data_IF_517581284460
#
_entry.id   IF_517581284460
#
_cell.length_a   1.000
_cell.length_b   1.000
_cell.length_c   1.000
_cell.angle_alpha   90.00
_cell.angle_beta   90.00
_cell.angle_gamma   90.00
#
_symmetry.space_group_name_H-M   'P 1'
#
loop_
_entity.id
_entity.type
_entity.pdbx_description
1 polymer ?
#
# COMPACT_ATOMS: atom_id res chain seq x y z
N UNK A 1 13.13 -1.91 1.77
CA UNK A 1 13.64 -2.35 1.90
C UNK A 1 14.16 -2.53 3.72
N UNK A 2 15.28 -2.22 3.80
CA UNK A 2 16.18 -2.41 5.37
C UNK A 2 15.89 -1.43 6.61
N UNK A 3 14.45 -0.62 6.07
CA UNK A 3 14.20 0.62 7.15
C UNK A 3 13.74 0.25 8.65
N UNK A 4 13.01 -1.23 8.95
CA UNK A 4 12.55 -1.67 9.37
C UNK A 4 13.88 -3.24 9.82
N UNK A 5 14.51 -3.28 10.82
CA UNK A 5 15.23 -4.79 11.12
C UNK A 5 14.74 -5.21 12.36
N UNK A 6 14.59 -6.33 12.27
CA UNK A 6 13.67 -7.18 13.95
C UNK A 6 15.29 -7.45 14.51
N UNK A 7 16.12 -7.44 14.13
CA UNK A 7 17.48 -7.75 14.96
C UNK A 7 18.77 -7.17 14.60
N UNK A 8 19.48 -6.85 15.40
CA UNK A 8 20.77 -5.88 15.33
C UNK A 8 21.19 -4.48 15.14
N UNK A 9 22.38 -4.17 15.50
CA UNK A 9 22.78 -2.85 15.87
C UNK A 9 22.79 -2.32 14.68
N UNK A 10 21.88 -1.92 13.84
CA UNK A 10 21.68 -0.79 12.62
C UNK A 10 21.81 0.30 13.78
N UNK A 11 22.69 1.75 12.54
CA UNK A 11 22.39 3.20 13.30
C UNK A 11 21.17 3.69 13.11
N UNK A 12 20.66 4.03 13.68
CA UNK A 12 19.28 4.51 13.26
C UNK A 12 19.78 5.84 12.72
N UNK A 13 19.23 6.16 11.36
CA UNK A 13 19.55 7.00 10.75
C UNK A 13 18.58 8.27 10.23
N UNK A 14 17.14 8.32 11.23
CA UNK A 14 16.36 8.93 11.30
C UNK A 14 15.26 9.06 13.07
N UNK A 15 14.90 10.16 12.95
CA UNK A 15 13.93 10.14 14.07
C UNK A 15 12.53 9.34 14.24
N UNK A 16 12.14 9.54 12.78
CA UNK A 16 11.13 9.17 11.90
C UNK A 16 10.97 8.41 11.28
N UNK A 17 10.17 7.49 10.69
CA UNK A 17 9.51 7.79 8.99
C UNK A 17 8.21 8.61 8.51
N UNK A 18 8.14 9.36 8.20
CA UNK A 18 7.49 10.59 7.42
C UNK A 18 6.56 9.89 6.53
N UNK A 19 6.58 8.79 5.89
CA UNK A 19 6.25 8.60 4.59
C UNK A 19 4.73 7.72 4.75
N UNK A 20 3.98 7.83 3.62
CA UNK A 20 2.75 6.51 3.39
C UNK A 20 2.76 5.16 4.01
N UNK A 21 3.60 4.73 5.70
CA UNK A 21 4.28 3.66 6.14
C UNK A 21 3.36 2.76 6.17
N UNK A 22 2.94 1.85 5.31
CA UNK A 22 1.40 0.81 6.15
C UNK A 22 2.25 0.27 7.07
N UNK A 23 0.74 0.51 8.31
CA UNK A 23 0.49 -0.52 9.32
C UNK A 23 0.29 -1.66 9.21
N UNK A 24 1.73 -2.26 9.45
CA UNK A 24 1.34 -4.08 9.52
C UNK A 24 1.83 -4.69 10.65
N UNK A 25 1.51 -5.49 11.33
CA UNK A 25 1.44 -6.71 12.42
C UNK A 25 2.99 -6.50 12.74
N UNK A 26 3.76 -7.20 12.20
CA UNK A 26 5.39 -7.47 12.70
C UNK A 26 6.05 -6.15 12.38
N UNK A 27 5.70 -4.77 11.58
CA UNK A 27 6.04 -3.62 12.06
C UNK A 27 5.58 -2.88 13.28
N UNK A 28 4.57 -2.97 13.68
CA UNK A 28 4.43 -2.90 14.88
C UNK A 28 5.06 -3.24 16.16
N UNK A 29 5.28 -5.10 15.78
CA UNK A 29 6.25 -5.73 17.09
C UNK A 29 7.55 -4.84 17.12
N UNK A 30 7.50 -3.56 16.66
CA UNK A 30 9.16 -3.14 16.42
C UNK A 30 9.36 -1.20 16.56
N UNK A 31 7.99 -0.58 16.11
CA UNK A 31 7.78 0.47 16.02
C UNK A 31 6.41 0.65 16.48
N UNK A 32 6.98 2.12 16.70
CA UNK A 32 5.49 3.01 17.31
C UNK A 32 4.94 3.46 16.03
N UNK A 33 3.38 3.94 16.15
CA UNK A 33 2.99 4.68 14.83
C UNK A 33 1.49 5.69 15.34
N UNK A 34 2.16 6.69 14.78
CA UNK A 34 1.30 8.31 14.81
C UNK A 34 -0.52 7.54 15.00
N UNK A 35 -1.28 8.36 14.68
CA UNK A 35 -2.68 8.05 14.23
C UNK A 35 -2.46 8.04 12.86
N UNK A 36 -3.21 6.88 12.35
CA UNK A 36 -3.51 6.94 11.00
C UNK A 36 -3.56 8.15 9.80
N UNK A 37 -2.53 8.48 9.03
CA UNK A 37 -2.48 9.29 8.09
C UNK A 37 -3.30 9.49 7.05
N UNK A 38 -3.59 8.26 6.77
CA UNK A 38 -4.22 7.81 5.28
C UNK A 38 -4.34 6.49 5.14
N UNK A 39 -5.91 6.35 4.45
CA UNK A 39 -6.11 5.22 4.41
C UNK A 39 -5.42 4.25 2.90
N UNK A 40 -5.35 3.04 3.05
CA UNK A 40 -5.15 2.18 1.60
C UNK A 40 -5.73 1.07 1.55
N UNK A 41 -5.03 -0.02 1.22
CA UNK A 41 -5.35 -1.19 0.24
C UNK A 41 -4.30 -1.39 -0.47
N UNK A 42 -4.00 -2.75 -0.76
CA UNK A 42 -3.29 -3.54 -1.98
C UNK A 42 -4.50 -3.89 -3.01
N UNK A 43 -3.73 -4.00 -3.90
CA UNK A 43 -4.81 -4.00 -5.66
C UNK A 43 -4.10 -4.76 -6.81
N UNK A 44 -4.55 -6.00 -6.99
CA UNK A 44 -3.83 -6.05 -8.26
C UNK A 44 -4.34 -5.52 -9.64
N UNK A 45 -3.47 -5.54 -10.48
CA UNK A 45 -3.14 -4.52 -11.36
C UNK A 45 -2.13 -5.44 -12.82
N UNK A 46 -2.92 -5.16 -13.78
CA UNK A 46 -2.32 -5.83 -14.91
C UNK A 46 -2.31 -4.73 -16.05
N UNK A 47 -1.89 -5.37 -17.15
CA UNK A 47 -1.47 -4.48 -18.47
C UNK A 47 -2.92 -4.17 -18.86
N UNK A 48 -3.66 -3.22 -19.86
CA UNK A 48 -4.61 -2.85 -20.19
C UNK A 48 -4.75 -3.75 -21.67
N UNK A 49 -3.58 -4.30 -21.69
CA UNK A 49 -4.05 -5.33 -23.45
C UNK A 49 -3.99 -6.88 -22.90
N UNK A 50 -3.63 -7.01 -21.42
CA UNK A 50 -4.18 -8.07 -20.92
C UNK A 50 -5.48 -8.67 -21.13
N UNK A 51 -5.65 -10.02 -21.14
CA UNK A 51 -6.91 -10.99 -21.10
C UNK A 51 -7.90 -10.93 -19.83
N UNK A 52 -7.31 -10.29 -18.51
CA UNK A 52 -7.82 -10.09 -17.38
C UNK A 52 -8.19 -9.18 -17.40
N UNK A 53 -9.71 -9.58 -16.90
CA UNK A 53 -10.64 -8.19 -16.44
C UNK A 53 -10.94 -7.92 -14.83
N UNK A 54 -11.45 -6.85 -14.69
CA UNK A 54 -11.67 -6.46 -13.41
C UNK A 54 -12.72 -7.23 -12.91
N UNK A 55 -12.51 -7.76 -11.60
CA UNK A 55 -14.00 -7.67 -11.07
C UNK A 55 -15.13 -6.84 -10.95
N UNK A 56 -16.65 -7.45 -11.27
CA UNK A 56 -17.43 -6.82 -10.89
C UNK A 56 -17.71 -6.99 -9.20
N UNK A 57 -17.34 -5.25 -8.44
CA UNK A 57 -17.01 -5.87 -7.31
C UNK A 57 -18.85 -5.71 -6.37
N UNK A 58 -18.57 -6.20 -5.12
CA UNK A 58 -19.76 -6.62 -4.59
C UNK A 58 -20.39 -5.80 -3.41
N UNK A 59 -21.05 -5.91 -2.13
CA UNK A 59 -21.01 -5.09 -0.85
C UNK A 59 -20.44 -6.06 -0.06
N UNK A 60 -19.73 -6.94 -0.33
CA UNK A 60 -18.46 -7.89 0.63
C UNK A 60 -17.39 -7.81 0.06
N UNK A 61 -16.42 -7.27 0.85
CA UNK A 61 -14.68 -6.64 0.41
C UNK A 61 -14.09 -8.38 0.40
N UNK A 62 -14.79 -9.27 1.48
CA UNK A 62 -14.13 -10.43 1.14
C UNK A 62 -14.01 -11.39 0.43
N UNK A 63 -15.45 -11.63 0.23
CA UNK A 63 -15.84 -12.01 -1.41
C UNK A 63 -15.26 -11.55 -2.37
N UNK A 64 -14.63 -10.20 -2.77
CA UNK A 64 -14.29 -9.52 -3.74
C UNK A 64 -12.46 -9.59 -3.38
N UNK A 65 -11.98 -9.52 -2.44
CA UNK A 65 -10.36 -9.79 -2.29
C UNK A 65 -10.31 -11.32 -2.63
N UNK A 66 -11.57 -12.53 -2.37
CA UNK A 66 -11.21 -13.95 -2.89
C UNK A 66 -11.28 -14.05 -4.52
N UNK A 67 -12.22 -13.50 -4.76
CA UNK A 67 -12.63 -13.43 -6.55
C UNK A 67 -11.28 -12.79 -7.06
N UNK A 68 -10.49 -11.71 -6.43
CA UNK A 68 -9.36 -11.41 -6.95
C UNK A 68 -8.30 -12.27 -7.15
N UNK A 69 -8.26 -12.74 -5.59
CA UNK A 69 -7.11 -13.52 -5.68
C UNK A 69 -6.99 -14.50 -6.72
N UNK A 70 -8.25 -15.54 -7.15
CA UNK A 70 -8.99 -16.10 -7.77
C UNK A 70 -7.87 -16.48 -9.05
N UNK A 71 -8.41 -14.57 -9.68
CA UNK A 71 -7.70 -14.25 -11.04
C UNK A 71 -5.82 -14.55 -11.15
N UNK A 72 -5.49 -14.75 -9.95
CA UNK A 72 -4.10 -14.69 -10.37
C UNK A 72 -3.48 -16.29 -10.84
N UNK A 73 -4.27 -17.20 -10.51
CA UNK A 73 -4.29 -18.80 -11.22
C UNK A 73 -2.72 -19.23 -11.15
N UNK A 74 -2.65 -19.04 -12.25
CA UNK A 74 -1.20 -19.66 -12.37
C UNK A 74 -0.25 -18.52 -13.19
N UNK A 75 -0.59 -17.35 -13.20
CA UNK A 75 0.05 -16.31 -13.90
C UNK A 75 1.26 -15.93 -12.88
N UNK A 76 2.87 -15.09 -13.75
CA UNK A 76 3.50 -14.54 -13.12
C UNK A 76 2.75 -13.57 -12.30
N UNK A 77 3.12 -13.41 -10.87
CA UNK A 77 3.28 -12.09 -10.19
C UNK A 77 4.13 -11.32 -9.79
N UNK A 78 4.29 -10.41 -10.34
CA UNK A 78 5.60 -9.24 -9.85
C UNK A 78 4.99 -8.70 -8.27
N UNK A 79 6.34 -9.01 -7.04
CA UNK A 79 6.33 -8.89 -5.68
C UNK A 79 7.45 -8.17 -5.62
N UNK A 80 6.66 -7.62 -4.03
CA UNK A 80 8.47 -6.55 -3.47
C UNK A 80 8.11 -7.09 -2.43
N UNK A 81 9.10 -8.13 -1.87
CA UNK A 81 9.39 -8.97 -0.42
C UNK A 81 9.80 -7.91 0.45
N UNK A 82 9.62 -7.93 1.59
CA UNK A 82 9.61 -7.18 3.39
C UNK A 82 9.10 -5.92 2.70
N UNK A 83 7.93 -5.28 2.19
CA UNK A 83 7.07 -4.61 1.67
C UNK A 83 5.74 -4.29 1.87
N UNK A 84 4.85 -3.56 1.67
CA UNK A 84 3.47 -3.67 1.81
C UNK A 84 2.71 -4.67 0.66
N UNK A 85 3.86 -4.67 -0.09
CA UNK A 85 3.85 -5.27 -1.55
C UNK A 85 4.28 -6.82 -1.34
N UNK A 86 5.02 -7.36 0.08
CA UNK A 86 5.08 -8.74 0.03
C UNK A 86 3.89 -9.84 0.26
N UNK A 87 3.66 -10.98 -0.66
CA UNK A 87 2.96 -11.90 -0.61
C UNK A 87 2.68 -12.45 0.59
N UNK A 88 3.33 -12.51 1.13
CA UNK A 88 3.01 -13.38 2.47
C UNK A 88 2.19 -12.25 3.09
N UNK A 89 2.13 -11.02 3.18
CA UNK A 89 1.11 -10.05 3.81
C UNK A 89 -0.27 -10.57 3.57
N UNK A 90 -1.07 -11.09 2.65
CA UNK A 90 -1.96 -11.80 1.29
C UNK A 90 -2.46 -12.83 1.30
N UNK A 91 -1.52 -13.81 1.99
CA UNK A 91 -1.65 -15.44 1.91
C UNK A 91 -1.23 -15.70 0.65
N UNK A 92 -0.40 -14.95 -0.32
CA UNK A 92 -0.15 -15.30 -1.70
C UNK A 92 1.14 -16.05 -1.85
N UNK A 93 1.94 -16.26 -0.71
CA UNK A 93 3.03 -17.46 -0.55
C UNK A 93 2.72 -18.65 -0.58
N UNK A 94 3.40 -19.66 -1.05
CA UNK A 94 3.50 -20.74 -0.95
C UNK A 94 2.08 -21.88 -1.62
N UNK A 95 1.20 -21.04 -2.29
CA UNK A 95 0.12 -21.71 -2.86
C UNK A 95 0.51 -21.73 -4.46
N UNK A 96 1.15 -22.35 -4.96
CA UNK A 96 1.62 -22.06 -6.39
C UNK A 96 1.50 -20.98 -7.21
N UNK A 97 1.37 -20.34 -6.76
CA UNK A 97 1.82 -19.05 -7.86
C UNK A 97 3.31 -18.71 -8.05
N UNK A 98 3.26 -18.21 -9.56
CA UNK A 98 4.20 -17.88 -9.67
C UNK A 98 5.09 -16.82 -9.55
N UNK A 99 5.22 -16.32 -8.12
CA UNK A 99 6.00 -15.22 -7.73
C UNK A 99 7.85 -15.08 -8.38
N UNK A 100 7.47 -13.34 -8.88
CA UNK A 100 8.62 -12.81 -9.47
C UNK A 100 9.03 -11.41 -8.54
N UNK A 101 10.11 -11.97 -7.79
CA UNK A 101 9.96 -10.69 -6.69
C UNK A 101 11.28 -9.89 -7.23
N UNK A 102 11.11 -8.60 -7.34
CA UNK A 102 11.93 -7.48 -7.52
C UNK A 102 12.92 -7.26 -6.93
N UNK A 103 14.11 -7.35 -7.03
CA UNK A 103 15.22 -7.47 -6.61
C UNK A 103 16.09 -5.93 -6.87
N UNK A 104 16.08 -5.24 -7.89
CA UNK A 104 17.19 -4.06 -8.10
C UNK A 104 16.85 -3.40 -6.87
N UNK A 105 15.86 -3.01 -6.50
CA UNK A 105 15.43 -1.42 -5.49
C UNK A 105 14.18 -2.13 -4.78
N UNK A 106 14.15 -1.29 -3.63
CA UNK A 106 13.09 -1.19 -2.80
C UNK A 106 11.84 -0.03 -3.06
N UNK A 107 12.07 0.61 -4.72
CA UNK A 107 11.61 1.52 -4.93
C UNK A 107 9.93 1.07 -5.73
N UNK A 108 8.97 1.13 -5.01
CA UNK A 108 7.79 0.81 -5.83
C UNK A 108 7.24 1.28 -6.87
N UNK A 109 7.55 2.45 -6.89
CA UNK A 109 7.43 3.02 -8.82
C UNK A 109 8.02 2.08 -9.88
N UNK A 110 8.92 1.26 -9.74
CA UNK A 110 9.49 0.10 -10.87
C UNK A 110 8.41 -1.06 -10.92
N UNK A 111 7.58 -0.94 -10.05
CA UNK A 111 6.66 -2.45 -10.44
C UNK A 111 6.22 -2.17 -11.41
N UNK A 112 5.10 -0.89 -11.82
CA UNK A 112 4.81 -0.61 -13.22
C UNK A 112 5.53 -0.93 -14.42
N UNK A 113 6.20 -0.25 -14.52
CA UNK A 113 7.50 -0.07 -15.56
C UNK A 113 7.75 -1.61 -16.05
N UNK A 114 8.36 -2.02 -14.69
CA UNK A 114 8.70 -3.67 -14.92
C UNK A 114 7.87 -4.84 -15.12
N UNK A 115 6.31 -4.15 -14.75
CA UNK A 115 5.16 -5.10 -15.53
C UNK A 115 5.14 -4.99 -17.08
N UNK A 116 4.65 -3.44 -17.64
CA UNK A 116 4.60 -3.20 -18.91
C UNK A 116 5.81 -3.38 -19.64
N UNK A 117 7.15 -3.49 -19.03
CA UNK A 117 8.27 -4.26 -20.10
C UNK A 117 8.14 -5.72 -20.29
N UNK A 118 7.22 -6.52 -19.77
CA UNK A 118 7.02 -8.01 -19.91
C UNK A 118 7.75 -8.94 -18.29
N UNK A 119 8.15 -7.71 -17.24
CA UNK A 119 8.91 -9.03 -16.13
C UNK A 119 7.79 -9.97 -15.51
N UNK A 120 6.15 -9.27 -15.12
CA UNK A 120 5.22 -10.80 -15.02
C UNK A 120 4.19 -10.08 -15.64
N UNK A 121 2.93 -10.84 -15.54
CA UNK A 121 1.79 -10.91 -16.28
C UNK A 121 0.70 -9.79 -15.04
N UNK A 122 1.34 -9.98 -14.03
CA UNK A 122 -0.02 -9.37 -12.67
C UNK A 122 1.39 -8.55 -12.28
N UNK A 123 0.86 -7.16 -10.82
CA UNK A 123 1.18 -7.00 -10.26
C UNK A 123 0.56 -6.60 -8.78
N UNK A 124 0.66 -6.25 -7.62
CA UNK A 124 0.77 -5.32 -6.47
C UNK A 124 0.74 -3.92 -6.51
N UNK A 125 -0.17 -4.03 -6.62
CA UNK A 125 -0.25 -2.02 -5.83
C UNK A 125 -1.11 -1.60 -4.40
N UNK A 126 -0.22 -0.60 -4.03
CA UNK A 126 -1.36 0.31 -2.92
C UNK A 126 -1.66 1.13 -3.14
N UNK A 127 -2.75 1.81 -3.00
CA UNK A 127 -3.92 2.49 -3.76
C UNK A 127 -3.25 3.80 -3.58
N UNK A 128 -2.37 4.63 -2.68
CA UNK A 128 -1.82 5.61 -3.21
C UNK A 128 -0.94 5.80 -4.03
N UNK A 129 0.22 4.47 -4.33
CA UNK A 129 0.94 4.48 -5.47
C UNK A 129 0.20 4.34 -6.98
N UNK A 130 -0.83 3.40 -6.90
CA UNK A 130 -2.11 3.20 -8.10
C UNK A 130 -2.47 4.19 -8.42
N UNK A 131 -3.30 5.24 -7.94
CA UNK A 131 -3.54 6.12 -8.29
C UNK A 131 -2.60 7.37 -9.03
N UNK A 132 -1.34 7.24 -8.42
CA UNK A 132 -0.60 7.93 -9.00
C UNK A 132 0.13 7.05 -10.21
N UNK A 133 0.09 6.15 -10.58
CA UNK A 133 0.60 5.49 -11.77
C UNK A 133 -0.65 5.29 -13.00
N UNK A 134 -2.13 5.46 -12.18
CA UNK A 134 -2.77 5.50 -13.59
C UNK A 134 -3.04 6.69 -14.28
N UNK A 135 -2.40 7.29 -13.04
CA UNK A 135 -2.28 9.38 -14.33
C UNK A 135 -0.97 8.95 -15.15
N UNK A 136 0.14 8.34 -14.62
CA UNK A 136 1.31 8.44 -15.18
C UNK A 136 0.99 7.80 -16.32
N UNK A 137 0.96 6.57 -16.16
CA UNK A 137 0.24 5.38 -17.48
C UNK A 137 -0.65 4.96 -18.03
N UNK A 138 -2.07 6.45 -18.08
CA UNK A 138 -3.02 6.00 -18.26
C UNK A 138 -3.11 5.08 -19.65
N UNK A 139 -3.72 4.64 -19.38
CA UNK A 139 -4.34 3.48 -20.67
C UNK A 139 -3.53 2.58 -20.81
N UNK A 140 -2.53 2.48 -20.24
CA UNK A 140 -1.48 0.92 -20.25
C UNK A 140 -1.66 0.28 -18.77
N UNK A 141 -2.70 0.82 -18.04
CA UNK A 141 -2.60 -0.37 -16.45
C UNK A 141 -4.20 -0.69 -16.54
N UNK A 142 -4.53 -1.19 -16.04
CA UNK A 142 -5.93 -1.40 -15.02
C UNK A 142 -6.13 -2.24 -13.93
N UNK A 143 -7.15 -1.80 -13.21
CA UNK A 143 -6.83 -2.38 -12.02
C UNK A 143 -8.08 -3.62 -11.57
N UNK A 144 -7.61 -4.76 -11.49
CA UNK A 144 -8.59 -5.85 -11.58
C UNK A 144 -9.38 -6.29 -10.15
N UNK A 145 -9.01 -6.04 -9.06
CA UNK A 145 -9.82 -5.68 -7.74
C UNK A 145 -8.87 -5.47 -6.71
N UNK A 146 -9.33 -5.78 -5.56
CA UNK A 146 -8.68 -5.71 -4.18
C UNK A 146 -8.07 -7.30 -3.55
N UNK A 147 -6.67 -6.73 -3.29
CA UNK A 147 -6.16 -8.45 -2.59
C UNK A 147 -6.06 -8.06 -0.81
N UNK A 148 -6.46 -7.25 -0.14
CA UNK A 148 -6.58 -7.19 0.98
C UNK A 148 -7.44 -6.01 1.72
N UNK A 149 -7.56 -6.28 2.57
CA UNK A 149 -8.74 -5.74 4.00
C UNK A 149 -8.08 -4.14 3.57
N UNK A 150 -8.60 -2.92 3.86
CA UNK A 150 -8.31 -2.09 4.34
C UNK A 150 -7.24 -1.76 5.60
N UNK A 151 -6.41 -0.75 5.10
CA UNK A 151 -5.18 -0.56 5.79
C UNK A 151 -4.72 0.88 5.98
N UNK A 152 -4.27 1.19 7.12
CA UNK A 152 -3.70 2.37 7.57
C UNK A 152 -2.84 2.70 6.86
N UNK A 153 -2.12 3.63 6.34
CA UNK A 153 -0.85 4.46 6.55
C UNK A 153 -0.62 5.40 7.51
N UNK A 154 0.53 5.56 8.67
CA UNK A 154 0.99 6.16 9.42
C UNK A 154 2.18 6.44 9.43
N UNK A 155 2.50 7.89 10.53
CA UNK A 155 4.26 7.82 10.33
C UNK A 155 4.17 7.10 11.23
N UNK A 156 5.67 6.22 11.64
CA UNK A 156 6.22 5.72 12.40
C UNK A 156 7.50 6.17 13.43
N UNK A 157 7.64 5.81 14.37
CA UNK A 157 8.52 6.15 15.25
C UNK A 157 9.28 5.02 16.00
N UNK A 158 10.71 4.82 16.44
CA UNK A 158 11.27 3.75 17.34
C UNK A 158 10.42 3.87 18.49
N UNK A 159 10.36 2.81 19.13
CA UNK A 159 9.79 2.18 20.32
C UNK A 159 10.16 3.55 21.66
N UNK A 160 11.19 4.08 21.85
CA UNK A 160 11.56 4.64 22.65
C UNK A 160 11.36 6.37 22.71
N UNK A 161 10.33 6.52 21.46
CA UNK A 161 10.20 8.04 21.35
C UNK A 161 8.60 8.25 21.47
N UNK A 162 7.91 8.28 22.62
CA UNK A 162 6.74 8.67 22.58
C UNK A 162 6.17 9.88 22.50
N UNK A 163 7.35 10.99 22.97
CA UNK A 163 6.98 12.52 22.80
C UNK A 163 6.37 13.20 21.78
N UNK A 164 7.88 12.45 20.72
CA UNK A 164 7.81 12.59 19.31
C UNK A 164 6.33 12.29 18.60
N UNK A 165 5.88 10.92 18.67
CA UNK A 165 4.76 10.29 17.83
C UNK A 165 4.30 11.11 18.44
N UNK A 166 3.70 11.39 20.19
CA UNK A 166 2.64 12.40 20.86
C UNK A 166 2.55 13.81 20.24
N UNK A 167 4.18 14.64 19.70
CA UNK A 167 4.26 15.73 19.05
C UNK A 167 3.12 15.66 17.68
N UNK A 168 3.94 14.69 16.99
CA UNK A 168 3.45 14.93 15.56
C UNK A 168 1.58 13.96 15.34
N UNK A 169 0.76 13.40 16.59
CA UNK A 169 -0.22 13.22 16.69
C UNK A 169 -1.00 14.42 16.70
N UNK A 170 -0.75 15.52 17.96
CA UNK A 170 -0.75 17.17 17.81
C UNK A 170 -1.03 17.76 16.54
N UNK A 171 0.18 17.69 16.45
CA UNK A 171 0.09 18.40 14.37
C UNK A 171 -0.93 17.79 13.90
N UNK A 172 -1.02 16.65 13.72
CA UNK A 172 -2.06 16.00 12.85
C UNK A 172 -3.48 16.31 13.16
N UNK A 173 -4.20 16.27 14.01
CA UNK A 173 -4.91 16.98 14.47
C UNK A 173 -5.51 18.09 14.61
N UNK A 174 -4.01 19.09 14.68
CA UNK A 174 -4.41 20.56 14.37
C UNK A 174 -4.40 20.80 12.99
N UNK A 175 -3.88 20.44 12.15
CA UNK A 175 -4.38 19.98 10.45
C UNK A 175 -5.16 19.98 9.91
N UNK A 176 -6.14 18.64 10.69
CA UNK A 176 -7.34 18.23 10.09
C UNK A 176 -8.81 19.15 10.96
N UNK A 177 -8.36 19.78 12.21
CA UNK A 177 -9.26 21.09 12.75
C UNK A 177 -9.07 22.34 11.63
N UNK A 178 -8.06 22.46 11.08
CA UNK A 178 -8.28 24.05 10.75
C UNK A 178 -8.45 23.39 9.11
N UNK A 179 -8.84 22.39 8.45
CA UNK A 179 -8.76 21.64 6.96
C UNK A 179 -7.98 21.90 6.34
N UNK A 180 -6.57 22.14 6.44
CA UNK A 180 -4.97 21.68 5.99
C UNK A 180 -5.46 20.12 5.40
N UNK A 181 -5.25 19.71 6.20
CA UNK A 181 -5.13 18.20 5.66
C UNK A 181 -6.47 17.72 4.96
N UNK A 182 -7.45 18.13 4.96
CA UNK A 182 -8.48 18.33 3.68
C UNK A 182 -7.83 18.72 2.77
N UNK A 183 -7.28 19.91 2.34
CA UNK A 183 -7.23 20.71 1.16
C UNK A 183 -5.89 19.87 0.59
N UNK A 184 -5.01 18.84 1.23
CA UNK A 184 -4.05 18.36 0.87
C UNK A 184 -4.44 17.11 0.24
N UNK A 185 -5.51 16.64 0.64
CA UNK A 185 -5.71 15.17 0.78
C UNK A 185 -6.79 15.38 -1.15
N UNK A 186 -7.62 16.31 -1.16
CA UNK A 186 -8.42 16.95 -1.82
C UNK A 186 -7.35 17.67 -3.29
N UNK A 187 -6.71 18.03 -3.01
CA UNK A 187 -5.37 18.88 -4.07
C UNK A 187 -4.33 16.95 -4.51
N UNK A 188 -4.30 16.47 -3.97
CA UNK A 188 -3.29 15.52 -4.39
C UNK A 188 -3.74 13.73 -4.46
N UNK A 189 -5.05 13.71 -4.16
CA UNK A 189 -5.35 12.41 -4.14
C UNK A 189 -7.56 12.67 -4.44
N UNK A 190 -7.67 13.24 -5.67
CA UNK A 190 -9.17 13.91 -5.87
C UNK A 190 -9.94 12.65 -5.97
N UNK A 191 -11.14 12.62 -5.24
CA UNK A 191 -11.33 11.18 -4.97
C UNK A 191 -11.91 10.55 -4.24
N UNK A 192 -10.59 10.40 -3.63
CA UNK A 192 -10.07 9.05 -2.17
C UNK A 192 -11.15 9.04 -1.69
N UNK A 193 -11.68 9.82 -0.94
CA UNK A 193 -13.08 10.21 -0.09
C UNK A 193 -14.18 9.17 -0.86
N UNK A 194 -14.36 8.75 -1.80
CA UNK A 194 -15.36 8.14 -2.07
C UNK A 194 -15.09 6.47 -1.84
N UNK A 195 -13.99 6.36 -1.90
CA UNK A 195 -13.34 4.65 -2.23
C UNK A 195 -12.99 4.14 -0.12
N UNK A 196 -12.73 5.36 0.20
CA UNK A 196 -12.35 4.98 2.33
C UNK A 196 -13.74 6.05 2.44
N UNK A 197 -14.59 6.08 2.44
CA UNK A 197 -15.73 7.14 3.39
C UNK A 197 -15.54 7.40 4.74
N UNK A 198 -15.60 5.94 5.20
CA UNK A 198 -15.55 5.55 6.65
C UNK A 198 -14.46 6.20 7.73
N UNK A 199 -13.12 5.93 6.55
CA UNK A 199 -11.99 6.94 7.29
C UNK A 199 -12.21 8.41 7.43
N UNK A 200 -12.29 9.23 6.57
CA UNK A 200 -12.78 10.21 6.65
C UNK A 200 -13.73 11.06 6.67
N UNK A 201 -14.60 10.18 7.51
CA UNK A 201 -15.83 10.80 8.33
C UNK A 201 -15.35 11.09 9.99
N UNK A 202 -13.82 10.24 10.21
CA UNK A 202 -13.71 10.14 11.54
C UNK A 202 -13.15 12.04 11.74
N UNK A 203 -14.05 12.62 12.62
CA UNK A 203 -13.33 13.73 13.06
C UNK A 203 -12.66 14.10 14.15
#
# INVERSE_FOLDING_TARGET
GNEVSLAGDFPVRGDMIATGFTVLPWRQAVLRYSEPTFPSQVMLVAPSDSAYKPISGSDNLQKDIETTKGLIGKASLLVMERTCLDPANYGLKNIGIDLKPYSKSTNINEMVPTLLAGGAALTLLDVPSMLLDLRKWSGKIKVLGPVSEHQNLAAAFPKDAPELQKAFDDYLREIRADGTYDRLVDKYYPGIRRYFPEFFARK
#
